data_IF_102508610246
#
_entry.id   IF_102508610246
#
_cell.length_a   1.000
_cell.length_b   1.000
_cell.length_c   1.000
_cell.angle_alpha   90.00
_cell.angle_beta   90.00
_cell.angle_gamma   90.00
#
_symmetry.space_group_name_H-M   'P 1'
#
loop_
_entity.id
_entity.type
_entity.pdbx_description
1 polymer ?
#
# COMPACT_ATOMS: atom_id res chain seq x y z
N UNK A 1 19.68 -11.11 -14.44
CA UNK A 1 19.51 -12.23 -13.58
C UNK A 1 18.75 -12.18 -12.45
N UNK A 2 18.10 -11.10 -12.07
CA UNK A 2 17.01 -11.17 -11.07
C UNK A 2 15.78 -10.45 -11.51
N UNK A 3 15.77 -10.18 -13.10
CA UNK A 3 14.50 -9.80 -13.68
C UNK A 3 13.14 -10.66 -13.47
N UNK A 4 13.39 -11.82 -13.31
CA UNK A 4 12.34 -12.80 -12.65
C UNK A 4 11.85 -12.54 -11.34
N UNK A 5 12.82 -12.20 -10.71
CA UNK A 5 11.97 -12.10 -9.41
C UNK A 5 10.97 -10.46 -9.28
N UNK A 6 11.98 -9.57 -9.81
CA UNK A 6 11.17 -8.29 -10.25
C UNK A 6 9.91 -7.98 -10.82
N UNK A 7 9.69 -9.27 -11.64
CA UNK A 7 8.66 -9.23 -12.63
C UNK A 7 7.44 -10.33 -11.99
N UNK A 8 7.81 -10.94 -11.05
CA UNK A 8 6.84 -11.70 -9.88
C UNK A 8 6.00 -11.04 -9.25
N UNK A 9 6.97 -9.61 -9.06
CA UNK A 9 6.02 -8.44 -8.07
C UNK A 9 4.84 -8.25 -8.50
N UNK A 10 4.54 -8.13 -10.11
CA UNK A 10 3.76 -7.60 -10.05
C UNK A 10 2.53 -8.14 -10.56
N UNK A 11 2.68 -9.59 -10.59
CA UNK A 11 1.41 -10.99 -10.74
C UNK A 11 1.25 -10.39 -9.36
N UNK A 12 1.59 -10.15 -8.16
CA UNK A 12 0.88 -9.68 -7.22
C UNK A 12 -0.15 -8.64 -7.05
N UNK A 13 0.31 -6.92 -7.93
CA UNK A 13 -0.27 -5.89 -8.10
C UNK A 13 -1.50 -6.70 -8.85
N UNK A 14 -1.56 -6.89 -9.96
CA UNK A 14 -2.38 -7.65 -10.89
C UNK A 14 -3.06 -8.51 -9.71
N UNK A 15 -3.15 -9.59 -8.98
CA UNK A 15 -3.86 -10.03 -8.04
C UNK A 15 -4.79 -9.63 -7.45
N UNK A 16 -4.34 -8.28 -6.86
CA UNK A 16 -4.79 -7.27 -5.65
C UNK A 16 -5.66 -6.65 -6.84
N UNK A 17 -5.48 -6.10 -8.11
CA UNK A 17 -6.81 -5.47 -8.82
C UNK A 17 -7.84 -6.22 -9.25
N UNK A 18 -7.42 -7.67 -9.49
CA UNK A 18 -8.56 -8.18 -10.01
C UNK A 18 -9.52 -8.73 -8.93
N UNK A 19 -9.12 -9.02 -7.78
CA UNK A 19 -9.72 -9.35 -6.23
C UNK A 19 -10.42 -8.26 -6.04
N UNK A 20 -10.28 -7.22 -6.41
CA UNK A 20 -10.95 -5.74 -5.83
C UNK A 20 -11.94 -5.32 -7.29
N UNK A 21 -11.26 -5.69 -8.27
CA UNK A 21 -12.15 -5.95 -9.66
C UNK A 21 -12.23 -4.50 -9.81
N UNK A 22 -10.76 -3.92 -9.74
CA UNK A 22 -10.30 -2.32 -10.35
C UNK A 22 -9.49 -2.34 -11.43
N UNK A 23 -9.66 -1.01 -11.85
CA UNK A 23 -8.82 -1.20 -13.52
C UNK A 23 -7.35 -0.37 -12.67
N UNK A 24 -6.37 -0.75 -13.50
CA UNK A 24 -4.71 0.29 -12.92
C UNK A 24 -5.38 1.88 -12.86
N UNK A 25 -5.92 2.18 -13.91
CA UNK A 25 -6.38 3.57 -14.12
C UNK A 25 -6.94 4.49 -13.18
N UNK A 26 -7.69 3.37 -11.81
CA UNK A 26 -9.05 3.78 -10.98
C UNK A 26 -7.77 4.37 -10.12
N UNK A 27 -7.13 3.94 -9.97
CA UNK A 27 -5.71 4.06 -8.42
C UNK A 27 -5.55 5.39 -8.68
N UNK A 28 -5.52 6.27 -7.60
CA UNK A 28 -5.83 7.69 -7.39
C UNK A 28 -3.93 8.20 -6.77
N UNK A 29 -3.31 6.75 -5.83
CA UNK A 29 -2.20 7.40 -5.33
C UNK A 29 -1.39 6.00 -5.23
N UNK A 30 -0.42 5.72 -5.23
CA UNK A 30 1.01 4.44 -5.28
C UNK A 30 1.82 5.31 -4.45
N UNK A 31 1.76 4.34 -2.94
CA UNK A 31 2.63 4.47 -2.01
C UNK A 31 3.34 3.04 -1.21
N UNK A 32 4.70 3.57 -1.33
CA UNK A 32 6.33 2.58 -1.46
C UNK A 32 6.33 2.36 0.36
N UNK A 33 5.98 1.40 1.04
CA UNK A 33 6.29 0.95 2.19
C UNK A 33 7.50 -0.22 2.11
N UNK A 34 8.41 -0.12 2.68
CA UNK A 34 9.47 -1.07 3.35
C UNK A 34 10.37 -0.72 2.48
N UNK A 35 11.73 -1.30 2.98
CA UNK A 35 13.07 -0.90 2.43
C UNK A 35 13.09 -1.54 0.85
N UNK A 36 13.17 -2.83 0.99
CA UNK A 36 13.06 -3.54 -0.88
C UNK A 36 12.23 -2.07 -1.83
N UNK A 37 11.35 -1.31 -1.41
CA UNK A 37 10.54 -0.31 -2.30
C UNK A 37 11.94 1.00 -2.42
N UNK A 38 12.76 0.85 -1.93
CA UNK A 38 13.96 1.76 -2.68
C UNK A 38 14.98 1.45 -3.87
N UNK A 39 14.51 0.16 -3.84
CA UNK A 39 15.30 -0.66 -5.11
C UNK A 39 14.84 -0.07 -6.58
N UNK A 40 15.64 0.91 -7.65
CA UNK A 40 15.15 2.00 -8.50
C UNK A 40 14.42 0.92 -9.82
N UNK A 41 14.67 -0.20 -9.77
CA UNK A 41 14.04 -0.83 -10.66
C UNK A 41 12.82 -1.38 -10.44
N UNK A 42 12.39 -1.79 -9.18
CA UNK A 42 11.01 -2.12 -8.49
C UNK A 42 9.96 -0.67 -9.02
N UNK A 43 10.55 0.62 -8.60
CA UNK A 43 9.98 1.92 -8.85
C UNK A 43 9.65 2.04 -10.37
N UNK A 44 10.77 1.87 -10.89
CA UNK A 44 10.65 1.97 -12.05
C UNK A 44 9.52 1.05 -13.13
N UNK A 45 9.21 -0.22 -12.94
CA UNK A 45 8.44 -1.46 -12.99
C UNK A 45 7.05 -1.43 -12.68
N UNK A 46 6.77 -0.29 -11.81
CA UNK A 46 5.42 -0.20 -11.06
C UNK A 46 5.37 1.42 -11.49
N UNK A 47 5.66 1.97 -11.64
CA UNK A 47 5.36 3.27 -12.46
C UNK A 47 5.11 3.15 -13.84
N UNK A 48 6.13 2.54 -14.60
CA UNK A 48 5.77 1.78 -15.53
C UNK A 48 3.98 0.92 -16.18
N UNK A 49 3.81 0.18 -14.97
CA UNK A 49 2.57 -0.58 -14.92
C UNK A 49 1.53 0.15 -14.60
N UNK A 50 2.08 1.48 -13.86
CA UNK A 50 0.48 2.25 -13.63
C UNK A 50 0.89 3.41 -14.45
N UNK A 51 1.02 3.65 -15.85
CA UNK A 51 1.38 4.51 -16.73
C UNK A 51 2.25 6.07 -16.87
N UNK A 52 3.10 5.27 -15.94
CA UNK A 52 3.90 6.45 -15.52
C UNK A 52 3.62 7.56 -14.47
N UNK A 53 2.42 6.73 -13.64
CA UNK A 53 2.34 7.80 -12.36
C UNK A 53 3.17 7.72 -11.66
N UNK A 54 2.96 9.29 -10.81
CA UNK A 54 4.13 9.75 -10.10
C UNK A 54 4.04 8.73 -8.50
N UNK A 55 5.09 8.20 -8.13
CA UNK A 55 4.57 7.64 -6.52
C UNK A 55 5.28 8.58 -5.73
N UNK A 56 4.11 8.75 -4.76
CA UNK A 56 4.24 9.36 -3.34
C UNK A 56 5.09 8.56 -2.72
N UNK A 57 6.18 9.87 -2.66
CA UNK A 57 7.06 9.20 -0.99
C UNK A 57 6.21 9.71 0.07
N UNK A 58 5.94 8.69 1.33
CA UNK A 58 5.70 9.03 2.87
C UNK A 58 6.57 9.97 3.33
N UNK A 59 6.41 10.52 4.20
CA UNK A 59 7.53 10.77 5.22
C UNK A 59 7.84 9.49 6.10
N UNK A 60 8.96 8.71 5.78
CA UNK A 60 9.56 7.60 6.50
C UNK A 60 8.18 6.43 6.55
N UNK A 61 8.41 5.99 5.33
CA UNK A 61 8.53 4.30 4.52
C UNK A 61 8.37 3.38 5.80
N UNK A 62 9.50 3.60 7.13
CA UNK A 62 9.52 2.73 7.63
C UNK A 62 8.98 3.07 9.11
N UNK A 63 8.26 4.24 9.24
CA UNK A 63 7.73 4.35 10.20
C UNK A 63 5.70 4.58 10.12
N UNK A 64 5.60 4.46 8.45
CA UNK A 64 4.30 4.89 8.44
C UNK A 64 3.53 3.25 9.04
N UNK A 65 4.14 2.21 8.56
CA UNK A 65 2.88 1.33 9.89
C UNK A 65 2.92 1.44 11.20
N UNK A 66 4.21 1.80 11.72
CA UNK A 66 4.03 1.90 13.21
C UNK A 66 3.03 3.23 13.55
N UNK A 67 3.13 4.45 12.85
CA UNK A 67 1.83 5.20 13.34
C UNK A 67 0.85 4.77 12.60
N UNK A 68 0.29 3.60 12.19
CA UNK A 68 -0.90 3.39 11.35
C UNK A 68 -1.29 2.75 12.76
N UNK A 69 -0.13 1.87 13.29
CA UNK A 69 -0.89 0.53 14.26
C UNK A 69 -1.03 1.90 15.80
N UNK A 70 -0.19 2.98 16.07
CA UNK A 70 -0.41 3.63 17.31
C UNK A 70 -1.75 4.36 17.11
N UNK A 71 -2.11 4.80 16.49
CA UNK A 71 -3.42 5.50 15.88
C UNK A 71 -4.67 4.38 15.83
N UNK A 72 -4.41 3.02 15.59
CA UNK A 72 -5.42 1.80 15.53
C UNK A 72 -5.24 1.49 17.19
N UNK A 73 -4.27 1.30 18.04
CA UNK A 73 -4.35 1.36 19.14
C UNK A 73 -4.83 2.37 20.28
N UNK A 74 -4.81 3.27 19.81
CA UNK A 74 -5.32 4.65 20.53
C UNK A 74 -7.06 4.35 20.11
N UNK A 75 -7.59 4.04 19.22
CA UNK A 75 -9.08 3.77 18.64
C UNK A 75 -9.41 2.72 19.68
N UNK A 76 -8.04 1.28 19.67
CA UNK A 76 -8.72 0.32 20.23
C UNK A 76 -9.13 0.88 22.24
N UNK A 77 -7.91 1.89 22.45
CA UNK A 77 -7.99 2.11 23.87
C UNK A 77 -9.20 3.07 24.38
N UNK A 78 -10.04 3.35 23.92
CA UNK A 78 -11.19 4.45 23.46
C UNK A 78 -10.89 5.73 23.61
N UNK A 79 -9.53 6.35 23.08
CA UNK A 79 -9.68 7.46 22.93
C UNK A 79 -10.51 8.51 21.85
N UNK A 80 -11.35 9.66 22.51
CA UNK A 80 -12.09 10.70 21.87
C UNK A 80 -11.58 11.91 20.96
N UNK A 81 -10.54 12.02 21.42
CA UNK A 81 -9.93 13.07 20.09
C UNK A 81 -10.55 12.96 18.88
N UNK A 82 -11.04 14.61 18.70
CA UNK A 82 -11.78 14.57 17.32
C UNK A 82 -11.01 14.75 16.36
N UNK A 83 -9.35 14.66 15.78
CA UNK A 83 -8.72 14.03 15.19
C UNK A 83 -9.41 12.61 14.49
N UNK A 84 -9.33 11.65 16.09
CA UNK A 84 -9.77 10.14 15.28
C UNK A 84 -11.13 9.59 15.74
N UNK A 85 -12.14 10.50 16.17
CA UNK A 85 -13.29 10.28 17.05
C UNK A 85 -13.72 9.81 15.39
N UNK A 86 -14.09 10.07 14.33
CA UNK A 86 -14.73 9.24 12.79
C UNK A 86 -13.49 8.55 11.84
N UNK A 87 -12.77 8.27 12.30
CA UNK A 87 -11.89 6.92 11.51
C UNK A 87 -12.53 5.92 11.49
N UNK A 88 -13.27 5.07 10.70
CA UNK A 88 -13.57 3.75 10.50
C UNK A 88 -12.68 2.68 9.51
N UNK A 89 -11.77 2.33 10.39
CA UNK A 89 -11.33 0.80 9.47
C UNK A 89 -11.92 -0.15 9.20
N UNK A 90 -12.12 -0.52 7.80
CA UNK A 90 -13.16 -1.38 7.56
C UNK A 90 -11.80 -2.13 6.74
N UNK A 91 -11.66 -3.53 7.06
CA UNK A 91 -10.64 -4.82 6.80
C UNK A 91 -11.20 -6.01 5.76
N UNK A 92 -10.59 -6.32 5.03
CA UNK A 92 -10.68 -7.51 4.27
C UNK A 92 -10.56 -9.06 5.53
N UNK A 93 -10.97 -10.36 4.66
CA UNK A 93 -10.22 -11.46 5.29
C UNK A 93 -9.84 -12.21 4.08
N UNK A 94 -8.72 -12.22 3.66
CA UNK A 94 -7.89 -12.55 2.90
C UNK A 94 -7.95 -14.26 2.34
N UNK A 95 -9.15 -15.05 2.48
CA UNK A 95 -9.11 -16.37 2.72
C UNK A 95 -10.53 -16.45 2.95
N UNK A 96 -11.26 -17.74 2.02
CA UNK A 96 -12.56 -17.64 2.93
C UNK A 96 -12.58 -18.92 4.17
N UNK A 97 -13.30 -18.54 4.97
CA UNK A 97 -13.27 -19.55 6.17
C UNK A 97 -14.41 -20.46 6.07
#
# INVERSE_FOLDING_TARGET
LNDSLFYSTLETVERALRDARMDKTSIHEILFIGGSTRIPQIQKLLQDFFNGKELMKVISSDEAAVYGAAVQAAIQAGDKSEEIKDLLLLDVTPISL
#
